data_IF_091367679993
#
_entry.id   IF_091367679993
#
_cell.length_a   1.000
_cell.length_b   1.000
_cell.length_c   1.000
_cell.angle_alpha   90.00
_cell.angle_beta   90.00
_cell.angle_gamma   90.00
#
_symmetry.space_group_name_H-M   'P 1'
#
loop_
_entity.id
_entity.type
_entity.pdbx_description
1 polymer ?
#
# COMPACT_ATOMS: atom_id res chain seq x y z
N UNK A 1 -18.56 8.88 34.73
CA UNK A 1 -19.48 9.83 33.96
C UNK A 1 -19.03 10.83 33.34
N UNK A 2 -19.02 11.27 32.11
CA UNK A 2 -18.45 11.90 30.83
C UNK A 2 -18.95 13.16 31.25
N UNK A 3 -18.73 14.28 30.86
CA UNK A 3 -18.67 15.96 30.82
C UNK A 3 -18.58 15.98 29.69
N UNK A 4 -19.26 17.50 29.40
CA UNK A 4 -19.02 18.46 28.28
C UNK A 4 -17.55 18.39 27.67
N UNK A 5 -16.57 18.90 28.70
CA UNK A 5 -15.34 19.18 29.08
C UNK A 5 -14.64 17.53 28.12
N UNK A 6 -14.52 16.65 28.49
CA UNK A 6 -13.83 15.43 28.46
C UNK A 6 -14.39 15.40 27.17
N UNK A 7 -15.68 15.54 26.43
CA UNK A 7 -16.24 14.67 25.15
C UNK A 7 -15.42 15.65 24.49
N UNK A 8 -15.38 17.51 24.13
CA UNK A 8 -14.59 18.07 23.76
C UNK A 8 -12.76 17.60 24.02
N UNK A 9 -12.53 17.50 24.75
CA UNK A 9 -11.42 16.72 24.36
C UNK A 9 -11.04 15.40 24.06
N UNK A 10 -11.90 14.43 24.32
CA UNK A 10 -11.66 13.21 23.23
C UNK A 10 -12.03 13.75 21.65
N UNK A 11 -12.82 14.50 21.66
CA UNK A 11 -12.87 15.63 20.14
C UNK A 11 -11.63 15.81 19.73
N UNK A 12 -10.85 16.98 20.46
CA UNK A 12 -10.01 17.73 20.29
C UNK A 12 -8.58 16.27 19.93
N UNK A 13 -8.47 15.95 21.12
CA UNK A 13 -7.34 14.79 21.28
C UNK A 13 -6.99 13.60 20.37
N UNK A 14 -8.48 13.26 19.64
CA UNK A 14 -8.17 11.88 19.06
C UNK A 14 -9.11 12.19 17.40
N UNK A 15 -10.32 12.62 17.78
CA UNK A 15 -11.29 12.98 16.39
C UNK A 15 -10.87 13.75 15.56
N UNK A 16 -10.13 15.20 15.84
CA UNK A 16 -10.01 16.17 14.92
C UNK A 16 -8.50 15.55 14.56
N UNK A 17 -7.67 14.93 15.01
CA UNK A 17 -6.34 14.52 14.42
C UNK A 17 -6.54 13.42 13.36
N UNK A 18 -7.16 12.59 13.60
CA UNK A 18 -7.69 11.61 12.62
C UNK A 18 -8.26 12.22 11.32
N UNK A 19 -9.42 13.22 11.30
CA UNK A 19 -10.08 13.92 10.30
C UNK A 19 -8.77 14.64 9.43
N UNK A 20 -8.36 15.24 10.28
CA UNK A 20 -7.18 15.90 9.29
C UNK A 20 -5.92 15.33 8.53
N UNK A 21 -5.98 13.65 9.65
CA UNK A 21 -4.59 12.86 8.69
C UNK A 21 -5.51 12.25 7.19
N UNK A 22 -6.39 12.23 7.39
CA UNK A 22 -7.47 11.49 6.28
C UNK A 22 -7.45 12.39 5.07
N UNK A 23 -7.77 13.76 5.31
CA UNK A 23 -8.01 14.62 4.57
C UNK A 23 -6.43 15.50 3.74
N UNK A 24 -5.44 15.26 4.83
CA UNK A 24 -4.51 15.56 4.19
C UNK A 24 -3.90 14.37 3.56
N UNK A 25 -4.35 13.12 3.40
CA UNK A 25 -3.77 11.76 2.83
C UNK A 25 -4.93 11.90 1.41
N UNK A 26 -5.69 12.22 1.51
CA UNK A 26 -7.18 11.61 0.85
C UNK A 26 -7.80 13.16 -0.18
N UNK A 27 -7.25 14.10 0.70
CA UNK A 27 -7.80 15.12 -0.10
C UNK A 27 -9.66 15.11 0.06
N UNK A 28 -10.18 14.14 0.61
CA UNK A 28 -11.49 13.96 1.17
C UNK A 28 -11.87 13.59 2.67
N UNK A 29 -13.01 13.85 2.85
CA UNK A 29 -13.15 14.02 4.46
C UNK A 29 -14.30 12.53 4.38
N UNK A 30 -14.27 11.35 5.25
CA UNK A 30 -15.17 10.37 5.28
C UNK A 30 -16.18 10.80 5.54
N UNK A 31 -17.34 10.69 4.88
CA UNK A 31 -18.48 10.91 5.30
C UNK A 31 -19.22 10.40 6.56
N UNK A 32 -18.52 8.98 6.58
CA UNK A 32 -19.32 8.11 8.21
C UNK A 32 -18.54 9.01 9.38
N UNK A 33 -17.24 9.54 9.19
CA UNK A 33 -17.22 10.65 10.31
C UNK A 33 -17.37 11.68 10.69
N UNK A 34 -17.47 12.24 9.26
CA UNK A 34 -19.12 13.62 9.32
C UNK A 34 -20.27 13.45 10.20
N UNK A 35 -20.85 12.37 9.71
CA UNK A 35 -22.11 11.98 9.99
C UNK A 35 -22.07 11.15 11.70
N UNK A 36 -20.82 10.80 12.45
CA UNK A 36 -21.09 10.75 13.84
C UNK A 36 -20.31 11.82 14.40
N UNK A 37 -19.60 12.53 13.99
CA UNK A 37 -19.78 13.78 14.33
C UNK A 37 -21.17 14.71 14.55
N UNK A 38 -21.77 14.55 13.69
CA UNK A 38 -22.96 15.54 13.49
C UNK A 38 -24.09 14.67 14.40
N UNK A 39 -24.04 13.27 14.64
CA UNK A 39 -24.67 12.63 15.85
C UNK A 39 -24.17 12.99 17.41
N UNK A 40 -23.03 13.35 17.60
CA UNK A 40 -22.54 13.41 18.64
C UNK A 40 -23.24 14.89 18.90
N UNK A 41 -22.50 15.92 18.01
CA UNK A 41 -23.05 17.54 18.44
C UNK A 41 -25.13 17.58 18.55
N UNK A 42 -25.33 16.65 17.68
CA UNK A 42 -27.21 16.66 18.47
C UNK A 42 -27.43 16.00 19.34
N UNK A 43 -26.69 15.07 20.06
CA UNK A 43 -26.81 14.92 21.41
C UNK A 43 -26.67 15.94 22.46
N UNK A 44 -25.02 16.25 22.42
CA UNK A 44 -24.92 17.67 23.24
C UNK A 44 -25.43 18.45 23.12
N UNK A 45 -26.48 18.76 21.97
CA UNK A 45 -27.63 20.03 21.57
C UNK A 45 -28.63 19.46 22.49
N UNK A 46 -29.13 18.38 22.99
CA UNK A 46 -30.25 17.98 23.76
C UNK A 46 -30.26 17.83 25.43
N UNK A 47 -28.91 18.16 26.11
CA UNK A 47 -28.83 18.03 27.22
C UNK A 47 -28.81 20.42 26.87
N UNK A 48 -28.30 21.09 26.48
CA UNK A 48 -28.71 22.65 26.29
C UNK A 48 -29.74 22.77 25.84
N UNK A 49 -30.40 22.43 25.00
CA UNK A 49 -32.36 22.62 24.45
C UNK A 49 -33.06 21.51 25.09
N UNK A 50 -33.08 20.41 25.67
CA UNK A 50 -34.08 19.24 25.82
C UNK A 50 -34.05 19.08 27.71
N UNK A 51 -33.76 19.85 28.10
CA UNK A 51 -32.86 19.16 29.46
C UNK A 51 -33.11 17.95 29.46
N UNK A 52 -32.13 16.74 28.58
CA UNK A 52 -31.34 15.39 28.66
C UNK A 52 -30.16 15.63 29.82
N UNK A 53 -30.38 14.90 30.83
CA UNK A 53 -28.82 14.99 31.74
C UNK A 53 -27.66 14.95 30.84
N UNK A 54 -26.76 15.81 31.53
CA UNK A 54 -25.57 15.78 31.28
C UNK A 54 -24.15 14.75 30.72
N UNK A 55 -24.19 14.01 31.68
CA UNK A 55 -23.95 12.55 31.35
C UNK A 55 -24.17 11.66 30.41
N UNK A 56 -25.55 12.04 29.94
CA UNK A 56 -26.15 10.50 28.99
C UNK A 56 -25.99 11.28 27.78
N UNK A 57 -25.81 12.61 27.63
CA UNK A 57 -26.02 12.91 26.37
C UNK A 57 -24.54 12.79 25.46
N UNK A 58 -23.06 12.82 27.15
CA UNK A 58 -21.67 12.93 26.40
C UNK A 58 -21.42 11.71 26.76
N UNK A 59 -22.07 10.79 27.48
CA UNK A 59 -21.79 9.27 26.63
C UNK A 59 -22.35 9.03 25.76
N UNK A 60 -23.32 9.51 25.21
CA UNK A 60 -24.33 9.18 23.48
C UNK A 60 -23.19 9.54 22.95
N UNK A 61 -22.88 10.89 22.95
CA UNK A 61 -21.78 11.68 21.94
C UNK A 61 -20.40 10.96 21.85
N UNK A 62 -19.80 10.96 22.92
CA UNK A 62 -18.56 10.04 22.89
C UNK A 62 -18.61 8.87 22.04
N UNK A 63 -20.10 8.22 22.37
CA UNK A 63 -20.33 6.65 21.53
C UNK A 63 -19.98 7.21 20.10
N UNK A 64 -20.67 7.89 19.77
CA UNK A 64 -20.63 8.12 18.73
C UNK A 64 -19.02 8.79 17.85
N UNK A 65 -18.28 9.60 18.31
CA UNK A 65 -17.23 9.93 18.29
C UNK A 65 -16.04 8.45 18.30
N UNK A 66 -16.46 7.75 19.10
CA UNK A 66 -15.63 5.87 18.93
C UNK A 66 -16.22 5.56 17.98
N UNK A 67 -17.28 5.48 17.04
CA UNK A 67 -17.73 4.70 16.34
C UNK A 67 -17.23 5.76 14.80
N UNK A 68 -16.91 6.57 14.86
CA UNK A 68 -16.66 8.08 13.67
C UNK A 68 -15.01 7.32 13.26
N UNK A 69 -14.39 6.82 14.82
CA UNK A 69 -12.78 6.98 15.04
C UNK A 69 -12.46 5.63 14.43
N UNK A 70 -13.27 4.61 14.84
CA UNK A 70 -12.68 2.90 14.23
C UNK A 70 -13.29 3.15 12.79
N UNK A 71 -14.51 3.56 12.40
CA UNK A 71 -14.66 3.47 10.77
C UNK A 71 -13.51 3.93 10.31
N UNK A 72 -12.89 5.61 10.71
CA UNK A 72 -11.72 6.19 10.14
C UNK A 72 -10.53 4.85 10.57
N UNK A 73 -10.04 4.57 11.41
CA UNK A 73 -8.88 3.65 11.37
C UNK A 73 -9.19 2.64 10.07
N UNK A 74 -10.25 1.84 10.02
CA UNK A 74 -10.94 0.84 9.09
C UNK A 74 -10.22 1.77 7.62
N UNK A 75 -11.15 2.82 7.03
CA UNK A 75 -10.30 3.27 6.09
C UNK A 75 -8.56 3.46 5.77
N UNK A 76 -8.20 3.96 6.81
CA UNK A 76 -6.45 3.87 6.48
C UNK A 76 -6.16 2.57 6.46
N UNK A 77 -7.00 1.54 7.05
CA UNK A 77 -6.50 0.10 6.86
C UNK A 77 -7.00 -0.15 5.26
N UNK A 78 -7.72 0.26 4.81
CA UNK A 78 -8.22 0.06 3.47
C UNK A 78 -7.01 0.32 2.75
N UNK A 79 -6.39 2.37 2.55
CA UNK A 79 -6.22 3.07 1.88
C UNK A 79 -4.37 2.18 1.87
N UNK A 80 -4.03 1.72 2.75
CA UNK A 80 -2.71 1.30 3.41
C UNK A 80 -2.40 0.07 2.43
N UNK A 81 -3.46 -0.79 2.47
CA UNK A 81 -3.67 -2.06 1.51
C UNK A 81 -3.79 -1.88 0.02
N UNK A 82 -3.74 -0.56 -0.66
CA UNK A 82 -4.46 -0.44 -1.87
C UNK A 82 -3.11 0.06 -2.31
N UNK A 83 -2.74 1.56 -1.54
CA UNK A 83 -0.93 1.82 -1.42
C UNK A 83 0.38 0.44 -1.61
N UNK A 84 -0.07 -0.55 -1.24
CA UNK A 84 1.02 -1.87 -0.67
C UNK A 84 0.95 -2.39 -2.11
N UNK A 85 -0.72 -2.74 -2.61
CA UNK A 85 -1.02 -3.58 -3.33
C UNK A 85 -0.29 -2.79 -4.49
N UNK A 86 0.06 -1.48 -5.02
CA UNK A 86 0.04 -1.07 -6.24
C UNK A 86 1.91 -1.21 -5.87
N UNK A 87 2.66 -0.68 -4.57
CA UNK A 87 3.81 -0.94 -4.75
C UNK A 87 4.32 -2.75 -4.91
N UNK A 88 3.50 -3.17 -4.40
CA UNK A 88 3.92 -4.61 -4.35
C UNK A 88 3.45 -5.12 -6.84
N UNK A 89 3.06 -4.42 -7.35
CA UNK A 89 2.30 -4.34 -8.28
C UNK A 89 3.60 -3.77 -9.20
N UNK A 90 4.37 -3.06 -8.62
CA UNK A 90 4.94 -2.00 -9.40
C UNK A 90 6.47 -3.17 -10.08
N UNK A 91 6.94 -2.55 -10.84
CA UNK A 91 8.00 -3.54 -11.71
C UNK A 91 9.22 -3.07 -11.05
N UNK A 92 9.45 -3.28 -9.59
CA UNK A 92 10.77 -2.83 -8.50
C UNK A 92 11.31 -3.71 -8.52
N UNK A 93 12.57 -4.25 -8.43
CA UNK A 93 13.68 -5.26 -8.29
C UNK A 93 13.78 -4.93 -6.86
N UNK A 94 13.01 -5.18 -5.68
CA UNK A 94 13.15 -5.09 -4.58
C UNK A 94 14.63 -5.75 -3.88
N UNK A 95 15.46 -6.74 -4.35
CA UNK A 95 16.49 -7.75 -4.06
C UNK A 95 17.45 -6.59 -4.08
N UNK A 96 17.49 -5.23 -4.84
CA UNK A 96 18.72 -4.76 -4.71
C UNK A 96 18.49 -3.64 -4.02
N UNK A 97 17.59 -3.60 -2.93
CA UNK A 97 17.03 -2.58 -1.72
C UNK A 97 18.36 -3.66 -0.30
N UNK A 98 19.02 -3.33 0.49
CA UNK A 98 18.95 -3.45 1.94
C UNK A 98 20.13 -5.05 1.93
N UNK A 99 20.49 -5.30 0.64
CA UNK A 99 20.78 -6.74 0.47
C UNK A 99 19.87 -7.41 0.18
N UNK A 100 18.81 -7.32 -0.31
CA UNK A 100 17.61 -8.15 -0.40
C UNK A 100 16.75 -8.64 0.61
N UNK A 101 17.52 -7.88 2.14
CA UNK A 101 16.29 -7.71 3.12
C UNK A 101 15.12 -7.39 3.64
N UNK A 102 15.07 -6.12 2.76
CA UNK A 102 13.78 -5.40 2.30
C UNK A 102 12.45 -5.77 2.42
N UNK A 103 12.21 -6.37 1.38
CA UNK A 103 10.98 -7.27 0.78
C UNK A 103 10.42 -8.42 1.76
N UNK A 104 11.20 -9.54 2.69
CA UNK A 104 11.25 -9.77 3.87
C UNK A 104 10.67 -9.17 4.79
N UNK A 105 11.48 -8.35 5.01
CA UNK A 105 11.21 -7.67 6.08
C UNK A 105 9.43 -6.77 6.58
N UNK A 106 9.34 -6.06 4.89
CA UNK A 106 8.25 -5.78 4.41
C UNK A 106 6.90 -6.57 4.77
N UNK A 107 7.43 -7.95 4.43
CA UNK A 107 6.32 -9.03 3.98
C UNK A 107 6.09 -8.90 5.72
N UNK A 108 7.14 -9.32 6.67
CA UNK A 108 6.55 -9.71 8.18
C UNK A 108 5.66 -8.95 8.78
N UNK A 109 6.37 -7.26 8.60
CA UNK A 109 5.60 -6.20 8.99
C UNK A 109 4.02 -5.97 8.26
N UNK A 110 3.82 -6.29 7.12
CA UNK A 110 2.20 -6.45 6.45
C UNK A 110 2.09 -7.33 7.24
N UNK A 111 2.15 -8.41 7.67
CA UNK A 111 1.93 -9.86 8.10
C UNK A 111 1.26 -9.42 9.70
N UNK A 112 2.25 -8.53 10.47
CA UNK A 112 1.70 -7.95 12.13
C UNK A 112 0.59 -7.16 11.93
N UNK A 113 1.05 -6.40 10.81
CA UNK A 113 -0.42 -5.63 10.90
C UNK A 113 -2.00 -6.42 10.43
N UNK A 114 -2.01 -7.03 9.56
CA UNK A 114 -3.08 -7.91 9.55
C UNK A 114 -4.00 -8.99 10.27
N UNK A 115 -2.25 -9.13 11.18
CA UNK A 115 -3.10 -10.11 12.18
C UNK A 115 -3.82 -9.67 13.52
N UNK A 116 -3.02 -7.82 14.21
CA UNK A 116 -3.91 -7.31 14.79
C UNK A 116 -4.93 -6.67 14.17
N UNK A 117 -5.45 -6.50 13.34
CA UNK A 117 -6.45 -5.95 12.36
C UNK A 117 -7.37 -6.57 12.21
N UNK A 118 -7.17 -7.94 12.51
CA UNK A 118 -8.11 -9.26 12.75
C UNK A 118 -8.48 -9.28 13.88
N UNK A 119 -7.38 -9.24 15.26
CA UNK A 119 -7.89 -9.13 16.08
C UNK A 119 -8.82 -8.02 16.55
N UNK A 120 -8.97 -6.82 16.48
CA UNK A 120 -9.31 -6.11 16.34
C UNK A 120 -10.69 -6.00 16.02
N UNK A 121 -11.00 -6.81 14.59
CA UNK A 121 -12.35 -6.94 13.85
C UNK A 121 -13.17 -8.34 14.98
N UNK A 122 -12.27 -9.39 15.51
CA UNK A 122 -13.17 -10.03 16.01
C UNK A 122 -13.42 -9.29 17.72
N UNK A 123 -12.68 -8.52 17.77
CA UNK A 123 -13.25 -7.76 19.51
C UNK A 123 -14.80 -7.47 19.56
N UNK A 124 -14.50 -6.58 18.03
CA UNK A 124 -15.90 -5.71 18.16
C UNK A 124 -17.04 -6.59 18.06
N UNK A 125 -17.01 -7.93 17.47
CA UNK A 125 -17.85 -9.19 17.91
C UNK A 125 -18.21 -9.84 18.95
N UNK A 126 -17.22 -9.75 19.78
CA UNK A 126 -17.46 -10.18 21.45
C UNK A 126 -17.62 -9.17 22.36
N UNK A 127 -18.75 -7.82 21.59
CA UNK A 127 -19.13 -6.68 22.70
C UNK A 127 -17.93 -5.96 23.59
N UNK A 128 -16.53 -6.49 23.42
CA UNK A 128 -15.55 -5.82 24.17
C UNK A 128 -15.36 -4.75 23.61
N UNK A 129 -15.92 -3.19 23.77
CA UNK A 129 -15.86 -1.98 22.16
C UNK A 129 -14.62 -1.25 22.51
N UNK A 130 -14.36 -1.24 23.95
CA UNK A 130 -13.27 -0.31 24.41
C UNK A 130 -11.92 -1.00 24.19
N UNK A 131 -11.89 -2.36 24.55
CA UNK A 131 -10.77 -3.35 23.88
C UNK A 131 -10.46 -3.42 22.38
N UNK A 132 -11.64 -3.31 21.39
CA UNK A 132 -11.88 -3.01 20.01
C UNK A 132 -10.83 -1.66 19.34
N UNK A 133 -11.20 -0.50 20.42
CA UNK A 133 -10.90 0.79 20.40
C UNK A 133 -9.43 0.20 20.44
N UNK A 134 -8.95 -0.03 21.15
CA UNK A 134 -7.86 0.40 21.43
C UNK A 134 -6.48 -0.62 20.35
N UNK A 135 -7.38 -1.53 20.40
CA UNK A 135 -6.44 -2.78 19.28
C UNK A 135 -6.69 -1.81 18.07
N UNK A 136 -7.69 -1.32 17.29
CA UNK A 136 -7.70 -0.49 16.54
C UNK A 136 -6.69 0.46 16.23
N UNK A 137 -6.35 1.79 17.35
CA UNK A 137 -5.90 2.47 18.05
C UNK A 137 -4.23 1.77 17.22
N UNK A 138 -4.17 0.72 17.76
CA UNK A 138 -2.59 0.05 17.62
C UNK A 138 -2.14 -0.41 16.35
N UNK A 139 -3.71 -1.06 15.29
CA UNK A 139 -3.23 -0.59 13.82
C UNK A 139 -3.03 0.29 13.07
N UNK A 140 -3.49 1.83 13.79
CA UNK A 140 -3.49 2.55 13.37
C UNK A 140 -1.52 2.62 13.29
N UNK A 141 -1.16 2.71 14.64
CA UNK A 141 -0.02 3.27 15.16
C UNK A 141 1.11 2.09 13.84
N UNK A 142 0.96 1.16 13.33
CA UNK A 142 1.47 0.19 12.98
C UNK A 142 1.11 0.73 11.39
N UNK A 143 0.39 0.97 11.01
CA UNK A 143 0.12 1.57 9.74
C UNK A 143 0.96 2.37 9.29
N UNK A 144 1.47 3.86 10.41
CA UNK A 144 2.05 4.44 10.64
C UNK A 144 3.78 4.57 10.04
N UNK A 145 4.05 3.66 11.68
CA UNK A 145 5.77 3.09 11.48
C UNK A 145 5.65 2.26 10.07
N UNK A 146 4.89 1.20 9.39
CA UNK A 146 5.12 0.80 8.01
C UNK A 146 5.12 2.18 7.00
N UNK A 147 4.51 2.92 7.12
CA UNK A 147 4.29 3.64 6.22
C UNK A 147 5.93 4.46 6.23
N UNK A 148 6.13 5.28 7.17
CA UNK A 148 7.33 5.62 7.67
C UNK A 148 8.52 5.20 7.29
N UNK A 149 8.80 3.57 7.26
CA UNK A 149 9.61 2.80 7.16
C UNK A 149 9.63 2.39 5.58
N UNK A 150 8.81 2.49 4.77
CA UNK A 150 8.48 1.44 3.95
C UNK A 150 7.68 2.17 2.64
N UNK A 151 7.17 3.48 2.75
CA UNK A 151 6.79 3.84 1.94
C UNK A 151 7.48 5.46 1.64
N UNK A 152 7.68 6.24 2.49
CA UNK A 152 8.65 6.97 2.67
C UNK A 152 10.11 6.70 1.96
N UNK A 153 10.66 7.01 1.05
CA UNK A 153 12.26 6.68 1.09
C UNK A 153 13.13 6.97 -0.63
N UNK A 154 13.98 7.67 -0.23
CA UNK A 154 14.49 7.81 -1.62
C UNK A 154 14.91 6.51 -1.91
N UNK A 155 15.14 4.91 -1.16
CA UNK A 155 15.22 3.48 -1.32
C UNK A 155 14.42 3.22 -2.49
N UNK A 156 13.21 3.14 -2.45
CA UNK A 156 12.17 2.60 -3.15
C UNK A 156 12.24 3.65 -4.71
N UNK A 157 12.47 4.78 -4.74
CA UNK A 157 12.84 5.81 -5.41
C UNK A 157 13.87 5.63 -6.55
N UNK A 158 15.19 5.03 -5.90
CA UNK A 158 16.08 4.77 -6.31
C UNK A 158 16.19 3.22 -6.70
N UNK A 159 15.57 2.37 -6.21
CA UNK A 159 15.11 0.84 -6.86
C UNK A 159 14.49 1.69 -7.93
N UNK A 160 13.44 1.77 -8.33
CA UNK A 160 12.41 1.77 -9.22
C UNK A 160 13.73 2.46 -10.12
N UNK A 161 14.09 3.56 -10.45
CA UNK A 161 14.70 4.08 -11.70
C UNK A 161 16.39 3.15 -11.97
N UNK A 162 17.07 2.19 -11.09
CA UNK A 162 18.15 1.41 -10.68
C UNK A 162 17.36 0.60 -11.86
N UNK A 163 16.29 -0.53 -11.36
CA UNK A 163 15.10 -1.56 -11.82
C UNK A 163 15.23 -1.42 -13.69
N UNK A 164 15.15 0.13 -13.53
CA UNK A 164 14.60 0.11 -14.86
C UNK A 164 15.45 0.48 -15.91
N UNK A 165 17.07 0.79 -15.25
CA UNK A 165 18.08 0.79 -16.14
C UNK A 165 18.98 -0.47 -16.41
N UNK A 166 18.64 -1.79 -15.58
CA UNK A 166 18.88 -2.94 -15.59
C UNK A 166 18.08 -3.46 -16.24
N UNK A 167 16.72 -3.34 -16.32
CA UNK A 167 16.09 -4.06 -17.78
C UNK A 167 16.12 -3.19 -19.05
N UNK A 168 16.51 -1.96 -19.03
CA UNK A 168 16.94 -1.48 -20.37
C UNK A 168 18.44 -1.81 -21.23
N UNK A 169 19.13 -1.92 -20.22
CA UNK A 169 20.52 -2.22 -20.40
C UNK A 169 20.70 -4.03 -20.70
N UNK A 170 19.75 -4.27 -20.07
CA UNK A 170 19.43 -6.31 -20.37
C UNK A 170 18.72 -6.31 -21.85
N UNK A 171 17.73 -5.54 -22.42
CA UNK A 171 17.09 -5.33 -23.22
C UNK A 171 18.15 -5.32 -25.07
N UNK A 172 18.93 -3.88 -24.12
CA UNK A 172 20.15 -3.52 -25.67
C UNK A 172 20.72 -4.67 -25.93
N UNK A 173 21.02 -5.37 -24.62
CA UNK A 173 22.10 -6.28 -24.53
C UNK A 173 21.79 -7.23 -25.35
N UNK A 174 20.52 -7.99 -25.05
CA UNK A 174 19.75 -8.96 -26.12
C UNK A 174 19.38 -8.67 -27.23
N UNK A 175 18.94 -7.60 -27.28
CA UNK A 175 18.73 -7.51 -29.24
C UNK A 175 20.22 -7.39 -29.79
N UNK A 176 21.60 -6.53 -29.25
CA UNK A 176 22.44 -6.90 -29.98
C UNK A 176 23.04 -8.12 -30.22
N UNK A 177 22.58 -9.09 -29.20
CA UNK A 177 22.93 -10.60 -29.34
C UNK A 177 22.49 -10.99 -30.51
N UNK A 178 21.12 -10.65 -30.59
CA UNK A 178 20.21 -10.89 -31.69
C UNK A 178 20.42 -10.49 -32.86
N UNK A 179 20.79 -9.70 -33.28
CA UNK A 179 21.54 -8.62 -34.48
C UNK A 179 22.45 -9.71 -34.95
N UNK A 180 24.12 -9.66 -33.86
CA UNK A 180 25.39 -10.31 -34.23
C UNK A 180 24.33 -12.17 -34.58
N UNK A 181 23.85 -12.89 -34.19
CA UNK A 181 23.12 -13.95 -34.46
C UNK A 181 23.18 -14.87 -35.66
N UNK A 182 21.14 -13.39 -36.29
CA UNK A 182 21.07 -13.11 -36.81
C UNK A 182 22.15 -12.85 -38.50
N UNK A 183 23.48 -12.37 -38.36
CA UNK A 183 24.01 -11.74 -39.23
C UNK A 183 25.12 -13.43 -39.30
N UNK A 184 25.45 -14.05 -38.86
CA UNK A 184 26.21 -15.33 -38.39
C UNK A 184 25.38 -16.21 -39.14
N UNK A 185 23.73 -16.26 -39.03
CA UNK A 185 23.37 -17.28 -39.78
C UNK A 185 23.51 -17.15 -41.20
N UNK A 186 22.96 -15.33 -41.45
CA UNK A 186 23.06 -15.69 -42.75
C UNK A 186 24.60 -15.90 -43.41
N UNK A 187 25.47 -15.65 -42.92
CA UNK A 187 26.73 -16.03 -43.49
C UNK A 187 27.07 -17.64 -43.61
N UNK A 188 26.76 -17.75 -42.65
CA UNK A 188 26.78 -19.53 -42.49
C UNK A 188 25.68 -19.86 -43.68
N UNK A 189 24.79 -19.34 -43.98
CA UNK A 189 23.88 -19.83 -45.36
C UNK A 189 24.21 -19.44 -46.50
N UNK A 190 25.10 -18.66 -46.63
CA UNK A 190 25.67 -18.04 -47.72
C UNK A 190 26.95 -19.35 -48.12
N UNK A 191 27.47 -19.52 -47.58
CA UNK A 191 28.80 -20.49 -47.10
C UNK A 191 28.27 -21.79 -47.59
N UNK A 192 27.43 -22.39 -47.00
CA UNK A 192 26.17 -23.72 -47.49
C UNK A 192 25.76 -23.18 -48.86
N UNK A 193 25.39 -22.36 -49.40
CA UNK A 193 25.33 -22.33 -50.54
C UNK A 193 26.11 -22.52 -51.91
N UNK A 194 27.21 -22.12 -51.65
CA UNK A 194 28.55 -21.58 -52.59
C UNK A 194 28.74 -22.88 -52.19
N UNK A 195 28.77 -23.77 -51.22
CA UNK A 195 29.55 -24.91 -50.94
C UNK A 195 28.85 -25.86 -51.67
N UNK A 196 27.02 -25.86 -51.86
CA UNK A 196 26.81 -26.63 -53.14
C UNK A 196 26.24 -26.36 -54.33
N UNK A 197 27.04 -24.78 -54.45
CA UNK A 197 27.54 -24.82 -56.00
C UNK A 197 28.08 -25.50 -56.61
N UNK A 198 29.93 -25.20 -55.69
CA UNK A 198 31.00 -25.99 -55.76
C UNK A 198 30.94 -27.62 -56.02
N UNK A 199 30.51 -27.94 -55.18
CA UNK A 199 30.13 -29.85 -55.29
C UNK A 199 29.20 -29.92 -56.73
N UNK A 200 28.02 -29.18 -56.70
CA UNK A 200 27.33 -29.50 -58.09
C UNK A 200 28.09 -29.28 -59.30
N UNK A 201 29.22 -28.00 -59.46
CA UNK A 201 30.08 -27.97 -60.96
C UNK A 201 31.09 -28.50 -60.80
N UNK A 202 32.05 -29.40 -59.65
CA UNK A 202 33.14 -29.96 -59.66
C UNK A 202 33.24 -31.17 -60.85
N UNK A 203 31.81 -32.04 -60.97
CA UNK A 203 32.25 -33.20 -61.98
C UNK A 203 31.71 -32.56 -63.23
N UNK A 204 31.42 -31.55 -63.59
CA UNK A 204 31.23 -30.76 -64.91
C UNK A 204 32.88 -30.22 -64.95
N UNK A 205 33.26 -29.93 -64.63
CA UNK A 205 35.03 -29.29 -64.45
C UNK A 205 35.85 -30.60 -64.34
N UNK A 206 35.98 -31.44 -63.87
CA UNK A 206 36.77 -32.27 -64.07
C UNK A 206 36.88 -33.70 -65.54
N UNK A 207 35.63 -33.35 -66.03
CA UNK A 207 35.44 -33.71 -67.38
C UNK A 207 36.29 -33.65 -68.81
N UNK A 208 37.35 -32.74 -68.65
CA UNK A 208 38.03 -32.32 -69.49
C UNK A 208 39.82 -32.67 -69.42
#
# INVERSE_FOLDING_TARGET
>A
MSNIKETFQFYNDLVKPLYCEIEAENNELPVELLFEIHAAFDHLKRFFLEEEKEDISCEKAISHLKRGALDTFKLKLKNYNTELQQLLKSNIDFEIIDSGNFYPELLSKRKEIVKKAKEARLLESNKDKDKAFDTWTEVSLLIDDFKDNYFDGNKIDWAKKKTKRIFRKEIIISFLIGLTTGIIILIIDKIDLITKIISFLKPILTKN
#
